data_IF_684214375789
#
_entry.id   IF_684214375789
#
_cell.length_a   1.000
_cell.length_b   1.000
_cell.length_c   1.000
_cell.angle_alpha   90.00
_cell.angle_beta   90.00
_cell.angle_gamma   90.00
#
_symmetry.space_group_name_H-M   'P 1'
#
loop_
_entity.id
_entity.type
_entity.pdbx_description
1 polymer ?
#
# COMPACT_ATOMS: atom_id res chain seq x y z
N UNK A 1 -5.67 14.00 26.99
CA UNK A 1 -5.91 13.72 25.94
C UNK A 1 -4.53 14.13 24.62
N UNK A 2 -3.93 13.24 24.16
CA UNK A 2 -2.50 12.63 23.42
C UNK A 2 -3.34 13.10 22.40
N UNK A 3 -2.48 14.09 21.38
CA UNK A 3 -2.66 14.44 19.88
C UNK A 3 -2.56 12.68 19.31
N UNK A 4 -3.42 12.55 18.23
CA UNK A 4 -3.11 11.81 17.49
C UNK A 4 -1.99 11.83 16.42
N UNK A 5 -1.20 10.77 16.71
CA UNK A 5 -0.34 10.48 15.66
C UNK A 5 -0.50 11.10 14.36
N UNK A 6 0.63 11.72 13.34
CA UNK A 6 0.21 12.67 12.60
C UNK A 6 -0.02 11.91 11.04
N UNK A 7 -1.41 11.48 11.17
CA UNK A 7 -1.99 10.27 10.35
C UNK A 7 -2.95 11.14 9.82
N UNK A 8 -2.97 11.82 9.52
CA UNK A 8 -4.57 12.68 8.67
C UNK A 8 -3.81 12.90 7.01
N UNK A 9 -3.83 12.26 5.93
CA UNK A 9 -3.97 12.48 4.49
C UNK A 9 -3.16 13.47 4.42
N UNK A 10 -1.62 13.37 4.66
CA UNK A 10 -0.71 14.26 4.08
C UNK A 10 -0.37 13.63 2.61
N UNK A 11 -0.49 12.61 2.16
CA UNK A 11 -0.94 12.02 0.81
C UNK A 11 -1.76 12.11 -0.09
N UNK A 12 -2.40 13.25 0.34
CA UNK A 12 -4.16 13.78 -0.27
C UNK A 12 -3.69 14.35 -1.30
N UNK A 13 -2.25 14.58 -2.00
CA UNK A 13 -1.60 15.32 -2.65
C UNK A 13 -1.07 14.78 -3.33
N UNK A 14 -1.04 14.76 -4.83
CA UNK A 14 0.05 14.36 -5.64
C UNK A 14 1.51 14.74 -5.33
N UNK A 15 2.65 14.40 -5.97
CA UNK A 15 3.88 15.03 -6.08
C UNK A 15 3.84 16.27 -6.27
N UNK A 16 3.04 16.81 -7.47
CA UNK A 16 3.01 17.75 -8.17
C UNK A 16 1.93 19.14 -7.24
N UNK A 17 1.66 18.81 -5.63
CA UNK A 17 0.73 19.73 -4.63
C UNK A 17 -0.79 19.70 -5.50
N UNK A 18 -1.22 18.88 -5.96
CA UNK A 18 -3.09 19.00 -6.97
C UNK A 18 -3.10 18.48 -5.46
N UNK A 19 -4.67 18.59 -5.32
CA UNK A 19 -5.35 17.35 -4.59
C UNK A 19 -6.58 17.04 -5.33
N UNK A 20 -5.40 16.01 -6.27
CA UNK A 20 -6.54 15.67 -7.67
C UNK A 20 -6.90 13.94 -7.20
N UNK A 21 -7.77 14.02 -7.36
CA UNK A 21 -8.91 12.21 -7.21
C UNK A 21 -8.03 11.15 -6.12
N UNK A 22 -8.36 12.04 -4.74
CA UNK A 22 -8.19 10.26 -3.75
C UNK A 22 -9.04 9.95 -4.69
N UNK A 23 -8.72 8.31 -5.26
CA UNK A 23 -9.61 7.27 -5.44
C UNK A 23 -10.47 7.37 -4.35
N UNK A 24 -11.27 7.21 -4.32
CA UNK A 24 -12.28 7.27 -3.02
C UNK A 24 -11.92 6.42 -1.88
N UNK A 25 -11.72 5.33 -2.83
CA UNK A 25 -11.57 3.98 -1.80
C UNK A 25 -10.23 3.23 -1.77
N UNK A 26 -9.04 4.34 -1.92
CA UNK A 26 -7.92 4.57 -1.80
C UNK A 26 -7.11 5.21 -0.97
N UNK A 27 -6.66 4.63 0.25
CA UNK A 27 -5.89 5.37 1.15
C UNK A 27 -4.25 5.25 1.11
N UNK A 28 -3.50 6.29 0.91
CA UNK A 28 -2.39 6.02 0.91
C UNK A 28 -1.41 6.99 2.59
N UNK A 29 -0.66 5.88 3.50
CA UNK A 29 0.13 6.51 4.59
C UNK A 29 0.95 6.24 4.42
N UNK A 30 1.87 7.09 5.13
CA UNK A 30 3.55 6.82 5.94
C UNK A 30 3.71 6.27 7.09
N UNK A 31 4.74 5.53 7.25
CA UNK A 31 5.12 5.35 8.40
C UNK A 31 6.49 5.22 8.40
N UNK A 32 7.29 5.31 9.75
CA UNK A 32 8.71 5.03 9.67
C UNK A 32 9.08 3.65 10.22
N UNK A 33 8.56 2.42 10.83
CA UNK A 33 8.65 0.98 10.50
C UNK A 33 7.80 -0.04 10.37
N UNK A 34 7.76 -1.23 9.55
CA UNK A 34 7.70 -1.97 9.59
C UNK A 34 6.04 -2.48 10.49
N UNK A 35 6.48 -2.18 11.56
CA UNK A 35 5.72 -2.29 13.21
C UNK A 35 4.33 -1.13 13.25
N UNK A 36 5.03 0.20 12.83
CA UNK A 36 4.05 1.02 12.97
C UNK A 36 3.25 1.04 11.42
N UNK A 37 3.59 0.53 10.30
CA UNK A 37 2.93 0.12 9.02
C UNK A 37 1.71 -0.57 9.36
N UNK A 38 1.89 -1.40 9.75
CA UNK A 38 0.73 -1.91 10.75
C UNK A 38 -0.14 -1.76 11.46
N UNK A 39 0.30 -1.54 12.29
CA UNK A 39 -0.26 -0.68 13.11
C UNK A 39 -1.86 0.18 12.55
N UNK A 40 -0.77 1.26 11.89
CA UNK A 40 -1.11 2.12 11.19
C UNK A 40 -2.30 1.77 10.05
N UNK A 41 -2.17 0.80 9.71
CA UNK A 41 -2.88 0.23 8.37
C UNK A 41 -4.31 -0.34 9.43
N UNK A 42 -3.96 -1.04 10.38
CA UNK A 42 -5.24 -1.96 11.19
C UNK A 42 -5.87 -0.44 11.64
N UNK A 43 -5.66 0.60 12.16
CA UNK A 43 -6.28 1.80 12.36
C UNK A 43 -7.00 2.24 11.19
N UNK A 44 -6.46 2.94 10.30
CA UNK A 44 -6.81 3.35 9.23
C UNK A 44 -8.12 2.15 8.24
N UNK A 45 -8.14 1.44 8.35
CA UNK A 45 -9.22 -0.03 7.84
C UNK A 45 -10.28 0.50 9.42
N UNK A 46 -10.06 0.29 10.40
CA UNK A 46 -10.93 0.76 11.35
C UNK A 46 -11.81 1.69 11.39
N UNK A 47 -10.90 3.28 10.50
CA UNK A 47 -11.38 4.46 11.05
C UNK A 47 -12.03 4.76 9.67
N UNK A 48 -12.10 4.39 8.36
CA UNK A 48 -12.65 4.23 6.92
C UNK A 48 -12.78 2.95 6.44
N UNK A 49 -13.91 1.98 6.80
CA UNK A 49 -14.62 0.91 6.60
C UNK A 49 -15.14 1.47 5.09
N UNK A 50 -14.94 2.62 4.50
CA UNK A 50 -15.91 3.01 3.28
C UNK A 50 -14.62 2.49 2.11
N UNK A 51 -13.19 2.71 2.39
CA UNK A 51 -12.12 2.19 1.56
C UNK A 51 -11.64 0.90 1.06
N UNK A 52 -11.76 0.67 -0.25
CA UNK A 52 -11.43 -0.83 0.14
C UNK A 52 -10.07 -0.95 -0.17
N UNK A 53 -9.26 -0.43 0.15
CA UNK A 53 -7.91 -0.39 -0.10
C UNK A 53 -7.58 0.35 1.19
N UNK A 54 -6.33 0.16 1.99
CA UNK A 54 -4.90 1.00 2.71
C UNK A 54 -3.93 0.95 2.40
N UNK A 55 -3.23 1.62 1.99
CA UNK A 55 -1.50 1.23 1.89
C UNK A 55 -1.18 2.11 2.92
N UNK A 56 0.25 1.76 3.40
CA UNK A 56 1.10 2.21 4.54
C UNK A 56 2.29 1.81 4.29
N UNK A 57 3.24 3.12 3.74
CA UNK A 57 4.31 2.70 3.30
C UNK A 57 5.47 3.47 3.88
N UNK A 58 6.44 2.17 3.82
CA UNK A 58 7.58 2.48 4.92
C UNK A 58 8.79 2.86 3.92
N UNK A 59 9.56 4.24 3.87
CA UNK A 59 10.20 4.27 2.65
C UNK A 59 11.41 3.38 2.50
N UNK A 60 11.46 3.20 1.15
CA UNK A 60 13.27 2.39 0.77
C UNK A 60 12.61 0.43 1.26
N UNK A 61 11.33 0.59 1.69
CA UNK A 61 11.48 -0.91 2.39
C UNK A 61 10.30 -1.61 1.66
N UNK A 62 8.76 -1.44 2.18
CA UNK A 62 7.93 -1.93 1.94
C UNK A 62 6.55 -1.00 2.44
N UNK A 63 5.33 -1.33 1.48
CA UNK A 63 3.67 -0.72 1.37
C UNK A 63 3.27 -2.48 2.29
N UNK A 64 2.63 -1.91 2.98
CA UNK A 64 1.68 -2.47 3.81
C UNK A 64 0.37 -2.08 3.23
N UNK A 65 -0.77 -3.46 2.64
CA UNK A 65 -2.00 -2.98 2.13
C UNK A 65 -2.96 -3.69 2.88
N UNK A 66 -3.85 -2.87 2.95
CA UNK A 66 -5.13 -3.39 4.36
C UNK A 66 -6.17 -3.60 2.82
N UNK A 67 -6.94 -4.62 3.03
CA UNK A 67 -8.62 -4.51 1.98
C UNK A 67 -9.24 -4.35 3.10
N UNK A 68 -10.84 -3.87 2.68
CA UNK A 68 -11.63 -3.82 3.36
C UNK A 68 -12.64 -5.33 4.16
N UNK A 69 -11.99 -6.32 3.28
CA UNK A 69 -12.07 -7.83 3.87
C UNK A 69 -11.26 -7.91 4.89
N UNK A 70 -10.37 -7.29 5.36
CA UNK A 70 -9.48 -7.35 6.58
C UNK A 70 -8.17 -8.48 5.96
N UNK A 71 -7.97 -8.67 4.75
CA UNK A 71 -6.77 -8.99 4.18
C UNK A 71 -5.77 -8.28 4.13
N UNK A 72 -4.73 -8.53 4.17
CA UNK A 72 -3.24 -7.77 4.46
C UNK A 72 -1.92 -8.78 3.67
N UNK A 73 -1.33 -8.15 2.77
CA UNK A 73 -0.37 -7.95 2.03
C UNK A 73 0.66 -7.42 2.76
N UNK A 74 1.78 -7.59 1.86
CA UNK A 74 3.30 -6.53 1.87
C UNK A 74 3.41 -6.60 0.50
N UNK A 75 3.92 -5.68 -0.31
CA UNK A 75 4.87 -4.86 -1.19
C UNK A 75 6.13 -4.90 -0.69
N UNK A 76 6.77 -5.43 -1.34
CA UNK A 76 8.48 -5.21 -1.20
C UNK A 76 8.93 -4.92 -2.73
N UNK A 77 10.02 -3.88 -2.97
CA UNK A 77 10.58 -4.02 -4.51
C UNK A 77 11.23 -5.37 -4.97
N UNK A 78 10.56 -5.81 -5.64
CA UNK A 78 11.04 -6.79 -6.57
C UNK A 78 12.43 -6.27 -7.90
N UNK A 79 13.44 -6.53 -7.35
CA UNK A 79 14.53 -6.45 -8.27
C UNK A 79 15.18 -4.83 -7.96
N UNK A 80 16.11 -4.35 -8.71
CA UNK A 80 16.73 -3.26 -8.75
C UNK A 80 16.01 -1.93 -9.77
N UNK A 81 14.60 -1.58 -8.70
CA UNK A 81 13.75 -0.34 -8.95
C UNK A 81 14.73 0.46 -9.80
N UNK A 82 14.79 0.92 -11.26
CA UNK A 82 15.30 2.50 -11.43
C UNK A 82 15.12 3.29 -10.95
N UNK A 83 16.02 4.26 -10.54
CA UNK A 83 16.26 5.26 -9.88
C UNK A 83 14.49 6.48 -10.20
N UNK A 84 14.04 5.69 -11.12
CA UNK A 84 13.08 6.90 -11.94
C UNK A 84 11.88 7.18 -11.38
N UNK A 85 11.41 6.65 -10.18
CA UNK A 85 10.30 6.79 -9.14
C UNK A 85 10.74 7.28 -7.35
N UNK A 86 10.40 8.86 -7.30
CA UNK A 86 10.38 9.03 -5.78
C UNK A 86 9.45 7.60 -5.01
N UNK A 87 9.56 7.51 -3.52
CA UNK A 87 8.99 6.60 -2.88
C UNK A 87 7.14 7.21 -3.18
N UNK A 88 6.91 8.78 -3.15
CA UNK A 88 5.52 9.01 -3.56
C UNK A 88 5.01 8.35 -4.50
N UNK A 89 5.75 8.57 -5.70
CA UNK A 89 5.82 8.32 -6.82
C UNK A 89 5.13 6.37 -6.81
N UNK A 90 6.18 5.53 -6.39
CA UNK A 90 5.90 4.24 -6.32
C UNK A 90 4.74 3.77 -5.77
N UNK A 91 4.40 4.59 -4.59
CA UNK A 91 3.16 4.53 -3.56
C UNK A 91 1.62 4.85 -4.39
N UNK A 92 1.67 5.90 -5.18
CA UNK A 92 0.71 6.34 -5.88
C UNK A 92 0.66 5.22 -6.87
N UNK A 93 1.88 4.52 -7.60
CA UNK A 93 1.87 3.87 -8.60
C UNK A 93 0.65 2.39 -8.22
N UNK A 94 1.15 2.17 -6.88
CA UNK A 94 0.96 1.14 -6.31
C UNK A 94 -0.11 1.13 -6.13
N UNK A 95 -0.73 2.19 -5.58
CA UNK A 95 -2.49 2.49 -5.17
C UNK A 95 -2.87 2.31 -6.53
N UNK A 96 -3.05 3.37 -7.53
CA UNK A 96 -3.97 3.33 -8.69
C UNK A 96 -3.38 0.99 -9.33
N UNK A 97 -2.54 0.48 -9.43
CA UNK A 97 -2.63 -0.71 -9.71
C UNK A 97 -3.67 -1.07 -8.89
N UNK A 98 -3.40 -1.31 -7.73
CA UNK A 98 -4.07 -2.35 -6.41
C UNK A 98 -5.86 -1.96 -7.40
N UNK A 99 -5.77 -0.59 -7.33
CA UNK A 99 -7.32 -0.42 -7.43
C UNK A 99 -8.11 -0.93 -8.41
N UNK A 100 -7.11 -0.88 -9.73
CA UNK A 100 -7.50 -1.11 -11.14
C UNK A 100 -7.83 -2.89 -10.99
N UNK A 101 -6.83 -3.73 -10.06
CA UNK A 101 -7.08 -5.30 -9.97
C UNK A 101 -8.10 -5.25 -9.36
N UNK A 102 -8.11 -4.53 -7.99
CA UNK A 102 -9.61 -4.75 -7.13
C UNK A 102 -10.24 -4.25 -7.44
N UNK A 103 -11.13 -3.27 -8.85
CA UNK A 103 -12.17 -3.42 -8.78
C UNK A 103 -12.34 -4.32 -10.29
N UNK A 104 -11.48 -4.74 -10.85
CA UNK A 104 -11.69 -5.87 -11.96
C UNK A 104 -11.59 -7.02 -11.53
N UNK A 105 -12.25 -7.45 -9.99
CA UNK A 105 -12.19 -8.28 -9.06
C UNK A 105 -11.28 -9.60 -9.16
N UNK A 106 -9.82 -8.95 -9.47
CA UNK A 106 -8.97 -9.79 -9.97
C UNK A 106 -8.26 -10.39 -8.26
N UNK A 107 -8.15 -11.67 -7.62
CA UNK A 107 -7.73 -12.07 -6.55
C UNK A 107 -6.69 -11.58 -6.50
N UNK A 108 -6.71 -10.94 -5.61
CA UNK A 108 -4.85 -10.62 -4.88
C UNK A 108 -4.11 -11.11 -4.14
N UNK A 109 -5.17 -12.61 -3.82
CA UNK A 109 -3.29 -13.93 -3.77
C UNK A 109 -3.14 -14.35 -5.03
N UNK A 110 -3.65 -14.27 -6.34
CA UNK A 110 -3.13 -14.79 -7.53
C UNK A 110 -1.81 -14.13 -8.28
N UNK A 111 -1.99 -12.27 -7.25
CA UNK A 111 -1.08 -11.55 -8.07
C UNK A 111 0.59 -11.92 -7.09
N UNK A 112 0.39 -12.80 -5.87
CA UNK A 112 1.30 -13.22 -5.05
C UNK A 112 2.52 -13.70 -5.89
N UNK A 113 2.53 -14.15 -7.10
CA UNK A 113 3.04 -15.19 -8.42
C UNK A 113 3.69 -13.97 -9.33
N UNK A 114 3.01 -13.02 -9.29
CA UNK A 114 3.17 -12.15 -10.25
C UNK A 114 3.32 -10.71 -9.71
N UNK A 115 4.64 -9.46 -10.06
CA UNK A 115 4.96 -8.85 -9.50
C UNK A 115 3.97 -7.61 -10.04
N UNK A 116 3.44 -6.58 -9.42
CA UNK A 116 2.65 -5.30 -9.22
C UNK A 116 3.92 -4.48 -10.32
N UNK A 117 3.99 -3.89 -11.57
CA UNK A 117 4.37 -2.89 -12.45
C UNK A 117 4.03 -1.82 -11.61
N UNK A 118 5.06 -0.99 -11.87
CA UNK A 118 5.36 0.78 -11.17
C UNK A 118 5.28 1.36 -12.59
N UNK A 119 5.24 2.57 -12.41
CA UNK A 119 5.56 2.93 -13.61
C UNK A 119 5.66 4.60 -13.35
N UNK A 120 6.42 5.65 -13.61
CA UNK A 120 7.29 6.57 -13.41
C UNK A 120 6.00 7.78 -14.28
N UNK A 121 5.57 8.93 -14.69
CA UNK A 121 4.99 9.31 -15.51
C UNK A 121 5.35 9.81 -17.23
N UNK A 122 6.51 9.39 -17.05
CA UNK A 122 7.65 9.29 -18.28
C UNK A 122 6.89 8.20 -18.94
N UNK A 123 7.15 7.06 -18.54
CA UNK A 123 7.51 5.61 -18.86
C UNK A 123 5.91 5.25 -18.71
N UNK A 124 4.86 5.84 -18.43
CA UNK A 124 3.82 5.66 -18.45
C UNK A 124 2.70 5.80 -19.45
N UNK A 125 3.84 7.31 -20.05
CA UNK A 125 2.98 8.10 -21.47
C UNK A 125 3.56 7.06 -22.71
N UNK A 126 4.33 6.22 -22.18
CA UNK A 126 5.07 5.45 -23.89
C UNK A 126 4.54 3.88 -23.68
N UNK A 127 3.36 3.99 -22.74
CA UNK A 127 2.68 2.75 -22.99
C UNK A 127 3.33 1.47 -23.25
N UNK A 128 4.42 1.18 -23.46
CA UNK A 128 5.60 -0.29 -23.47
C UNK A 128 5.35 -1.23 -22.43
N UNK A 129 4.78 -2.36 -22.41
CA UNK A 129 4.74 -3.07 -21.41
C UNK A 129 6.14 -3.48 -20.75
N UNK A 130 7.36 -2.98 -21.61
CA UNK A 130 8.50 -3.67 -21.20
C UNK A 130 9.17 -2.59 -20.28
N UNK A 131 8.81 -1.31 -20.28
CA UNK A 131 9.16 0.20 -20.36
C UNK A 131 8.59 0.63 -18.64
N UNK A 132 8.62 -0.58 -17.90
CA UNK A 132 7.98 -0.38 -16.26
C UNK A 132 8.96 0.28 -15.72
N UNK A 133 8.72 0.70 -14.60
CA UNK A 133 10.46 1.49 -13.58
C UNK A 133 10.73 0.53 -12.38
N UNK A 134 10.09 -0.99 -12.55
CA UNK A 134 10.22 -1.86 -11.58
C UNK A 134 9.29 -2.60 -11.48
N UNK A 135 9.45 -3.24 -10.69
CA UNK A 135 8.01 -4.52 -10.01
C UNK A 135 7.91 -4.47 -8.73
N UNK A 136 6.76 -4.64 -7.72
CA UNK A 136 6.30 -4.93 -6.49
C UNK A 136 5.87 -6.79 -6.46
N UNK A 137 6.95 -6.96 -5.36
CA UNK A 137 6.30 -8.33 -5.02
C UNK A 137 5.24 -8.44 -4.30
N UNK A 138 4.23 -9.09 -3.95
CA UNK A 138 3.08 -9.05 -3.18
C UNK A 138 3.62 -10.52 -2.47
N UNK A 139 3.19 -10.17 -1.20
CA UNK A 139 3.37 -11.44 -0.17
C UNK A 139 2.33 -11.41 0.54
N UNK A 140 1.76 -12.51 0.71
CA UNK A 140 0.38 -12.48 2.29
C UNK A 140 1.22 -12.15 3.44
N UNK A 141 0.45 -11.33 4.21
CA UNK A 141 0.58 -11.33 5.78
C UNK A 141 0.85 -12.88 6.06
N UNK A 142 1.35 -13.58 6.70
CA UNK A 142 1.08 -14.91 7.40
C UNK A 142 0.62 -14.14 8.74
N UNK A 143 -1.01 -14.53 9.16
CA UNK A 143 -1.54 -14.05 10.55
C UNK A 143 -1.14 -15.16 11.38
N UNK A 144 -0.35 -14.43 11.96
CA UNK A 144 0.32 -15.42 13.49
C UNK A 144 -0.65 -16.04 13.94
N UNK A 145 -0.48 -16.85 14.06
CA UNK A 145 -1.34 -18.18 14.69
C UNK A 145 -1.60 -17.07 16.35
N UNK A 146 -2.94 -16.77 16.25
CA UNK A 146 -3.47 -16.40 18.27
C UNK A 146 -2.48 -17.11 18.83
N UNK A 147 -1.76 -16.22 19.66
CA UNK A 147 -0.57 -16.47 20.60
C UNK A 147 -0.81 -17.40 21.39
N UNK A 148 -0.93 -18.59 21.72
CA UNK A 148 -1.03 -19.15 23.06
C UNK A 148 -0.98 -18.02 24.08
N UNK A 149 -1.56 -17.66 24.65
CA UNK A 149 -1.32 -16.35 25.41
C UNK A 149 -2.93 -16.09 25.70
N UNK A 150 -3.30 -17.05 26.39
CA UNK A 150 -4.51 -16.78 27.50
C UNK A 150 -4.36 -15.85 28.65
N UNK A 151 -4.60 -14.84 28.58
CA UNK A 151 -4.10 -13.89 29.87
C UNK A 151 -5.33 -14.30 30.93
N UNK A 152 -5.04 -15.35 31.62
CA UNK A 152 -5.71 -15.40 32.88
C UNK A 152 -5.50 -14.50 33.74
N UNK A 153 -6.37 -13.79 33.75
CA UNK A 153 -7.32 -12.88 34.73
C UNK A 153 -7.41 -13.79 35.66
N UNK A 154 -6.64 -13.64 36.81
CA UNK A 154 -7.39 -13.62 38.33
C UNK A 154 -7.30 -12.26 39.31
#
# INVERSE_FOLDING_TARGET
MTAPPDCLATWVRDPHGQAECALADVLLCRAHSDREATVLCDLVCARYPAADLVLVGVPDRQITVGTRGGRRFVLRPAGTSGRCLSWAQAMWSAGMSLHAWWTARLDLVRLGTEQIPVWCPGHAADRAPTASCGGLALSPVQQGQPGAGGILLR
#
